data_IF_899304304759
#
_entry.id   IF_899304304759
#
_cell.length_a   1.000
_cell.length_b   1.000
_cell.length_c   1.000
_cell.angle_alpha   90.00
_cell.angle_beta   90.00
_cell.angle_gamma   90.00
#
_symmetry.space_group_name_H-M   'P 1'
#
loop_
_entity.id
_entity.type
_entity.pdbx_description
1 polymer ?
#
# COMPACT_ATOMS: atom_id res chain seq x y z
N UNK A 1 9.22 -35.34 -19.87
CA UNK A 1 8.71 -34.18 -18.75
C UNK A 1 9.76 -33.95 -17.47
N UNK A 2 9.64 -34.34 -16.61
CA UNK A 2 10.34 -33.95 -15.46
C UNK A 2 11.77 -34.27 -15.73
N UNK A 3 12.41 -35.02 -16.13
CA UNK A 3 13.88 -35.22 -16.53
C UNK A 3 14.31 -34.35 -17.28
N UNK A 4 13.60 -33.47 -18.42
CA UNK A 4 13.89 -32.68 -19.03
C UNK A 4 13.70 -31.04 -18.35
N UNK A 5 12.66 -30.69 -17.37
CA UNK A 5 12.59 -30.00 -16.32
C UNK A 5 13.98 -29.65 -15.70
N UNK A 6 14.38 -31.23 -14.98
CA UNK A 6 15.29 -30.94 -13.81
C UNK A 6 17.04 -30.39 -14.87
N UNK A 7 17.12 -30.92 -15.88
CA UNK A 7 18.46 -30.64 -16.85
C UNK A 7 18.22 -29.56 -17.26
N UNK A 8 16.69 -28.58 -18.00
CA UNK A 8 17.05 -27.02 -17.57
C UNK A 8 17.12 -26.20 -16.69
N UNK A 9 16.55 -26.74 -15.75
CA UNK A 9 17.45 -25.79 -13.82
C UNK A 9 18.44 -25.70 -14.16
N UNK A 10 19.13 -27.27 -13.97
CA UNK A 10 20.40 -27.34 -13.96
C UNK A 10 21.44 -26.18 -15.20
N UNK A 11 21.08 -26.33 -16.58
CA UNK A 11 21.64 -25.70 -16.86
C UNK A 11 21.70 -23.66 -17.24
N UNK A 12 20.16 -23.70 -16.39
CA UNK A 12 20.36 -22.57 -16.11
C UNK A 12 20.24 -22.13 -14.88
N UNK A 13 21.05 -22.73 -13.87
CA UNK A 13 21.54 -22.40 -12.52
C UNK A 13 22.46 -20.80 -12.30
N UNK A 14 21.59 -19.73 -12.73
CA UNK A 14 22.36 -18.31 -12.54
C UNK A 14 23.00 -18.47 -11.25
N UNK A 15 23.97 -17.97 -10.82
CA UNK A 15 24.48 -17.84 -9.66
C UNK A 15 23.88 -16.19 -9.44
N UNK A 16 23.48 -15.61 -8.05
CA UNK A 16 23.18 -14.68 -7.73
C UNK A 16 23.59 -13.80 -7.58
N UNK A 17 25.23 -13.98 -6.86
CA UNK A 17 25.67 -13.20 -5.61
C UNK A 17 25.79 -11.95 -5.96
N UNK A 18 26.01 -11.82 -7.18
CA UNK A 18 26.38 -9.90 -7.41
C UNK A 18 25.11 -9.22 -7.39
N UNK A 19 23.59 -9.98 -7.43
CA UNK A 19 22.35 -9.48 -7.48
C UNK A 19 21.79 -9.15 -5.94
N UNK A 20 22.54 -10.43 -5.04
CA UNK A 20 22.50 -10.36 -3.78
C UNK A 20 23.19 -9.30 -3.18
N UNK A 21 24.51 -9.63 -3.88
CA UNK A 21 25.06 -7.95 -3.58
C UNK A 21 24.70 -6.59 -3.27
N UNK A 22 23.74 -6.95 -4.54
CA UNK A 22 23.16 -5.38 -4.69
C UNK A 22 21.92 -4.89 -3.66
N UNK A 23 20.93 -6.69 -3.22
CA UNK A 23 20.18 -5.82 -2.26
C UNK A 23 20.47 -5.93 -0.79
N UNK A 24 21.71 -6.51 -0.63
CA UNK A 24 22.53 -5.81 0.48
C UNK A 24 23.27 -4.60 0.88
N UNK A 25 23.49 -3.71 -0.47
CA UNK A 25 23.97 -2.58 -0.16
C UNK A 25 22.45 -1.67 -0.35
N UNK A 26 21.44 -2.07 -0.70
CA UNK A 26 20.63 -1.20 -0.80
C UNK A 26 20.15 -0.76 0.78
N UNK A 27 19.21 0.29 0.96
CA UNK A 27 18.63 0.85 2.06
C UNK A 27 17.34 -0.60 2.65
N UNK A 28 17.33 -1.32 1.33
CA UNK A 28 15.98 -1.82 1.90
C UNK A 28 16.08 -2.49 3.15
N UNK A 29 15.30 -3.36 4.24
CA UNK A 29 15.23 -3.92 5.13
C UNK A 29 14.75 -5.09 4.30
N UNK A 30 16.05 -6.64 4.26
CA UNK A 30 15.22 -7.50 4.01
C UNK A 30 15.77 -8.49 4.89
N UNK A 31 14.45 -9.36 4.96
CA UNK A 31 14.67 -11.15 5.59
C UNK A 31 15.14 -12.38 5.22
N UNK A 32 15.16 -13.08 6.20
CA UNK A 32 15.29 -14.65 5.84
C UNK A 32 14.99 -15.52 6.37
N UNK A 33 13.94 -16.85 5.89
CA UNK A 33 12.82 -16.99 6.94
C UNK A 33 13.07 -18.36 5.77
N UNK A 34 13.79 -19.80 7.22
CA UNK A 34 13.90 -21.06 6.64
C UNK A 34 13.13 -21.86 8.03
N UNK A 35 12.83 -23.13 7.46
CA UNK A 35 12.67 -23.80 8.25
C UNK A 35 13.66 -24.48 9.13
N UNK A 36 13.47 -24.88 10.49
CA UNK A 36 14.74 -25.39 11.56
C UNK A 36 14.99 -26.64 10.82
N UNK A 37 14.09 -27.56 10.48
CA UNK A 37 14.56 -28.78 9.70
C UNK A 37 14.67 -29.16 8.37
N UNK A 38 14.79 -28.36 7.38
CA UNK A 38 15.20 -28.41 5.84
C UNK A 38 15.80 -28.93 5.63
N UNK A 39 15.52 -30.39 4.90
CA UNK A 39 16.72 -30.93 3.79
C UNK A 39 17.31 -30.84 2.53
N UNK A 40 16.27 -30.06 2.06
CA UNK A 40 16.42 -29.48 0.52
C UNK A 40 17.40 -28.84 0.50
N UNK A 41 17.12 -27.65 1.20
CA UNK A 41 18.05 -26.47 1.32
C UNK A 41 18.37 -26.47 2.54
N UNK A 42 19.94 -26.97 3.46
CA UNK A 42 20.52 -27.18 4.17
C UNK A 42 21.04 -25.67 5.03
N UNK A 43 20.24 -24.94 5.99
CA UNK A 43 20.87 -24.04 6.15
C UNK A 43 22.50 -23.68 6.58
N UNK A 44 22.94 -25.04 7.22
CA UNK A 44 24.55 -24.86 7.81
C UNK A 44 25.36 -24.79 6.05
N UNK A 45 24.70 -25.56 5.35
CA UNK A 45 25.65 -25.23 3.84
C UNK A 45 26.01 -24.16 3.65
N UNK A 46 25.04 -22.64 3.45
CA UNK A 46 24.76 -21.48 3.15
C UNK A 46 25.28 -20.42 4.08
N UNK A 47 25.71 -21.15 5.47
CA UNK A 47 25.35 -19.89 6.67
C UNK A 47 26.66 -19.33 6.43
N UNK A 48 28.14 -19.58 5.83
CA UNK A 48 29.12 -18.77 5.58
C UNK A 48 29.28 -18.04 4.11
N UNK A 49 28.35 -18.59 3.50
CA UNK A 49 28.28 -17.66 2.12
C UNK A 49 27.30 -16.56 2.17
N UNK A 50 26.07 -17.14 3.23
CA UNK A 50 25.04 -16.20 3.39
C UNK A 50 25.66 -14.45 4.06
N UNK A 51 26.42 -15.08 5.12
CA UNK A 51 27.02 -14.03 5.70
C UNK A 51 28.31 -13.14 5.04
N UNK A 52 28.58 -13.68 4.01
CA UNK A 52 29.46 -12.80 3.25
C UNK A 52 29.17 -11.82 2.43
N UNK A 53 27.93 -12.30 1.71
CA UNK A 53 27.55 -11.52 0.81
C UNK A 53 26.07 -11.04 1.34
N UNK A 54 25.07 -11.02 2.03
CA UNK A 54 24.00 -10.45 2.61
C UNK A 54 23.84 -10.63 4.08
N UNK A 55 25.08 -10.07 5.17
CA UNK A 55 25.48 -9.65 6.84
C UNK A 55 24.25 -8.78 6.69
N UNK A 56 23.68 -7.98 6.30
CA UNK A 56 22.63 -7.06 7.10
C UNK A 56 21.35 -8.14 6.93
N UNK A 57 20.99 -9.14 6.74
CA UNK A 57 20.14 -10.04 6.40
C UNK A 57 19.61 -10.23 8.17
N UNK A 58 18.26 -10.11 8.28
CA UNK A 58 17.77 -11.00 9.39
C UNK A 58 16.93 -11.83 9.61
N UNK A 59 17.66 -12.88 10.29
CA UNK A 59 17.45 -14.31 9.84
C UNK A 59 15.85 -14.84 10.98
N UNK A 60 15.31 -15.45 10.38
CA UNK A 60 14.39 -16.24 11.32
C UNK A 60 14.60 -17.46 10.85
N UNK A 61 13.97 -18.61 11.95
CA UNK A 61 13.68 -20.64 11.62
C UNK A 61 12.22 -20.35 11.88
N UNK A 62 11.43 -21.37 11.39
CA UNK A 62 10.25 -21.82 11.77
C UNK A 62 10.05 -23.22 12.59
N UNK A 63 10.04 -23.32 13.46
CA UNK A 63 10.50 -24.47 14.35
C UNK A 63 9.52 -25.89 13.78
N UNK A 64 9.64 -27.11 13.75
CA UNK A 64 9.53 -28.07 13.18
C UNK A 64 8.78 -28.15 11.81
N UNK A 65 9.41 -27.90 10.87
CA UNK A 65 9.16 -27.12 9.31
C UNK A 65 10.55 -27.36 8.91
N UNK A 66 10.32 -27.62 7.80
CA UNK A 66 11.55 -27.65 6.33
C UNK A 66 11.24 -27.08 5.35
N UNK A 67 11.50 -27.39 4.04
CA UNK A 67 11.31 -26.15 2.90
C UNK A 67 9.88 -25.51 2.85
N UNK A 68 9.28 -25.70 3.10
CA UNK A 68 7.72 -25.07 3.55
C UNK A 68 7.12 -24.80 4.37
N UNK A 69 8.12 -23.69 5.37
CA UNK A 69 8.06 -23.36 6.50
C UNK A 69 6.51 -22.48 6.74
N UNK A 70 6.05 -22.08 5.27
CA UNK A 70 4.80 -21.19 5.40
C UNK A 70 3.71 -22.30 5.03
N UNK A 71 3.79 -23.71 5.05
CA UNK A 71 2.72 -24.40 5.16
C UNK A 71 2.60 -25.54 5.87
N UNK A 72 4.09 -26.16 6.42
CA UNK A 72 4.27 -27.11 7.25
C UNK A 72 3.83 -26.28 9.19
N UNK A 73 4.19 -25.19 9.39
CA UNK A 73 4.11 -24.32 10.67
C UNK A 73 3.16 -23.11 10.12
N UNK A 74 2.08 -23.38 9.65
CA UNK A 74 1.59 -21.79 9.22
C UNK A 74 0.99 -21.21 10.27
N UNK A 75 1.18 -21.50 11.71
CA UNK A 75 0.87 -20.33 12.93
C UNK A 75 1.73 -19.92 13.20
N UNK A 76 3.46 -20.36 13.32
CA UNK A 76 4.66 -19.48 13.71
C UNK A 76 5.22 -18.75 12.42
N UNK A 77 4.49 -19.05 11.49
CA UNK A 77 5.03 -18.31 9.69
C UNK A 77 4.33 -16.47 9.97
N UNK A 78 2.53 -16.95 10.05
CA UNK A 78 1.96 -15.67 10.27
C UNK A 78 2.21 -15.01 11.02
N UNK A 79 2.24 -15.56 12.65
CA UNK A 79 3.07 -14.69 13.45
C UNK A 79 3.75 -13.74 13.38
N UNK A 80 5.29 -14.97 12.84
CA UNK A 80 6.24 -14.14 12.35
C UNK A 80 6.44 -12.99 11.13
N UNK A 81 5.33 -13.42 10.54
CA UNK A 81 5.02 -12.18 8.72
C UNK A 81 4.36 -11.65 9.57
N UNK A 82 3.27 -11.42 10.33
CA UNK A 82 2.79 -10.21 10.63
C UNK A 82 2.98 -9.41 11.83
N UNK A 83 3.86 -10.31 12.86
CA UNK A 83 3.70 -9.11 14.21
C UNK A 83 5.05 -8.49 14.09
N UNK A 84 5.95 -9.63 13.65
CA UNK A 84 7.09 -8.94 13.62
C UNK A 84 8.16 -8.68 12.33
N UNK A 85 7.96 -9.02 11.09
CA UNK A 85 8.34 -8.54 9.94
C UNK A 85 7.27 -6.97 9.31
N UNK A 86 6.05 -7.44 9.06
CA UNK A 86 5.15 -6.63 8.55
C UNK A 86 5.00 -5.67 9.44
N UNK A 87 5.06 -5.37 10.64
CA UNK A 87 4.60 -4.52 12.00
C UNK A 87 3.19 -3.65 11.53
N UNK A 88 2.30 -4.71 11.37
CA UNK A 88 1.16 -4.00 10.94
C UNK A 88 0.43 -2.90 12.11
N UNK A 89 0.77 -3.15 13.38
CA UNK A 89 0.75 -2.60 14.23
C UNK A 89 1.85 -0.78 14.91
N UNK A 90 2.71 -0.88 13.83
CA UNK A 90 3.25 0.33 13.52
C UNK A 90 2.72 0.77 12.69
N UNK A 91 2.60 0.61 11.56
CA UNK A 91 2.28 1.48 10.25
C UNK A 91 0.19 1.74 10.41
N UNK A 92 -0.12 0.71 11.25
CA UNK A 92 -1.67 1.19 11.59
C UNK A 92 -1.76 2.21 13.52
N UNK A 93 -0.76 2.12 14.03
CA UNK A 93 -0.74 2.79 15.36
C UNK A 93 -1.26 4.17 15.12
N UNK A 94 -2.40 4.21 15.78
CA UNK A 94 -3.71 5.23 15.31
C UNK A 94 -4.46 5.12 14.47
N UNK A 95 -4.44 4.62 14.02
CA UNK A 95 -5.52 4.28 12.89
C UNK A 95 -6.75 4.13 13.52
N UNK A 96 -7.96 4.81 13.62
CA UNK A 96 -9.42 4.38 14.13
C UNK A 96 -10.50 4.10 13.09
N UNK A 97 -10.99 3.16 12.96
CA UNK A 97 -11.85 2.73 11.68
C UNK A 97 -12.94 3.79 12.16
N UNK A 98 -13.45 3.68 12.96
CA UNK A 98 -14.90 4.43 13.72
C UNK A 98 -14.39 6.12 13.16
N UNK A 99 -12.97 6.17 13.55
CA UNK A 99 -13.00 7.90 13.40
C UNK A 99 -13.10 8.69 11.51
N UNK A 100 -12.09 7.05 11.13
CA UNK A 100 -12.57 7.28 9.49
C UNK A 100 -13.44 7.04 8.60
N UNK A 101 -14.63 6.32 9.25
CA UNK A 101 -15.79 6.12 8.70
C UNK A 101 -16.75 7.42 9.12
N UNK A 102 -16.52 8.23 10.84
CA UNK A 102 -17.51 9.67 10.93
C UNK A 102 -16.80 10.62 10.20
N UNK A 103 -15.21 10.52 9.81
CA UNK A 103 -14.56 11.96 8.91
C UNK A 103 -15.19 11.66 7.63
N UNK A 104 -15.77 10.49 6.94
CA UNK A 104 -16.40 9.99 5.81
C UNK A 104 -17.50 10.70 6.00
N UNK A 105 -18.52 10.24 6.26
CA UNK A 105 -19.75 10.64 6.68
C UNK A 105 -20.01 12.27 6.63
N UNK A 106 -19.10 12.98 7.29
CA UNK A 106 -18.69 14.51 7.74
C UNK A 106 -18.39 14.87 6.14
N UNK A 107 -17.85 14.61 5.67
CA UNK A 107 -17.14 14.99 4.43
C UNK A 107 -18.75 15.18 3.14
N UNK A 108 -19.38 13.90 3.51
CA UNK A 108 -20.54 13.35 2.32
C UNK A 108 -21.85 14.74 2.89
N UNK A 109 -21.48 15.27 4.07
CA UNK A 109 -22.46 16.11 4.86
C UNK A 109 -21.91 17.33 3.91
N UNK A 110 -21.13 17.84 4.53
CA UNK A 110 -20.31 18.87 4.00
C UNK A 110 -20.31 19.42 2.52
N UNK A 111 -20.17 17.99 1.67
CA UNK A 111 -20.38 18.10 0.47
C UNK A 111 -21.76 18.28 -0.41
N UNK A 112 -22.78 18.09 0.11
CA UNK A 112 -24.36 18.01 0.09
C UNK A 112 -24.45 19.76 0.65
N UNK A 113 -24.30 20.03 1.64
CA UNK A 113 -24.63 21.21 2.35
C UNK A 113 -23.92 22.32 1.56
N UNK A 114 -22.67 21.79 0.32
CA UNK A 114 -22.08 22.93 -0.43
C UNK A 114 -22.59 23.24 -1.73
N UNK A 115 -23.39 21.87 -2.22
CA UNK A 115 -24.05 22.07 -3.31
C UNK A 115 -25.32 22.75 -3.48
N UNK A 116 -26.04 22.60 -1.82
CA UNK A 116 -26.82 23.60 -1.70
C UNK A 116 -26.93 24.72 -1.90
N UNK A 117 -25.70 25.24 -0.80
CA UNK A 117 -25.54 26.80 -1.34
C UNK A 117 -25.08 27.47 -2.45
N UNK A 118 -24.27 26.68 -3.46
CA UNK A 118 -24.27 26.44 -5.11
C UNK A 118 -25.18 26.71 -5.66
N UNK A 119 -26.75 26.35 -5.08
CA UNK A 119 -27.82 26.10 -5.99
C UNK A 119 -28.41 27.63 -5.58
N UNK A 120 -28.31 27.41 -4.29
CA UNK A 120 -29.11 29.22 -3.64
C UNK A 120 -28.21 30.29 -4.31
N UNK A 121 -27.14 30.31 -4.53
CA UNK A 121 -26.10 31.78 -5.37
C UNK A 121 -26.77 31.81 -6.23
N UNK A 122 -26.61 30.63 -7.21
CA UNK A 122 -27.45 30.91 -8.61
C UNK A 122 -28.65 31.39 -8.93
N UNK A 123 -29.76 30.83 -7.96
CA UNK A 123 -31.25 31.56 -7.94
C UNK A 123 -31.23 32.79 -7.49
N UNK A 124 -30.00 33.36 -6.57
CA UNK A 124 -29.85 34.81 -6.11
C UNK A 124 -29.11 35.60 -7.26
N UNK A 125 -28.10 34.93 -8.15
CA UNK A 125 -27.67 35.62 -9.27
C UNK A 125 -28.58 35.86 -10.07
N UNK A 126 -29.42 35.07 -10.42
CA UNK A 126 -30.03 35.06 -11.46
C UNK A 126 -31.64 35.70 -11.24
N UNK A 127 -32.00 36.03 -9.96
CA UNK A 127 -32.51 37.40 -9.61
C UNK A 127 -32.28 38.65 -9.62
N UNK A 128 -30.72 38.69 -9.57
CA UNK A 128 -29.80 40.23 -9.55
C UNK A 128 -29.93 40.13 -11.01
N UNK A 129 -29.50 39.23 -12.12
CA UNK A 129 -29.84 39.85 -13.53
C UNK A 129 -30.87 39.79 -13.78
N UNK A 130 -32.02 39.80 -13.50
CA UNK A 130 -33.46 40.02 -13.72
C UNK A 130 -33.63 42.03 -13.39
N UNK A 131 -33.38 41.89 -12.21
CA UNK A 131 -33.72 43.16 -11.86
C UNK A 131 -32.74 44.41 -12.72
N UNK A 132 -31.41 43.96 -12.67
CA UNK A 132 -30.58 44.68 -13.64
C UNK A 132 -31.28 44.93 -14.95
N UNK A 133 -31.53 44.11 -15.66
CA UNK A 133 -31.99 44.02 -16.53
C UNK A 133 -33.84 45.04 -16.87
N UNK A 134 -34.58 44.96 -16.11
CA UNK A 134 -35.80 45.69 -15.42
C UNK A 134 -35.03 47.44 -15.32
N UNK A 135 -34.17 47.63 -14.64
CA UNK A 135 -33.12 48.77 -14.25
C UNK A 135 -33.51 49.52 -15.67
N UNK A 136 -32.60 48.77 -16.52
CA UNK A 136 -31.88 49.04 -17.42
C UNK A 136 -33.29 49.67 -18.99
N UNK A 137 -34.14 48.68 -18.32
CA UNK A 137 -35.53 48.85 -19.37
C UNK A 137 -36.10 50.68 -19.02
N UNK A 138 -36.52 50.34 -17.47
CA UNK A 138 -36.48 51.65 -16.95
C UNK A 138 -36.48 53.09 -17.43
N UNK A 139 -34.63 52.76 -17.15
CA UNK A 139 -33.36 54.02 -17.93
C UNK A 139 -33.96 54.17 -19.10
N UNK A 140 -34.66 53.22 -20.20
CA UNK A 140 -34.38 53.77 -21.57
C UNK A 140 -35.88 54.64 -21.92
N UNK A 141 -36.73 53.77 -21.09
CA UNK A 141 -38.03 54.81 -21.04
C UNK A 141 -38.35 56.55 -20.67
N UNK A 142 -37.42 56.55 -19.57
CA UNK A 142 -37.26 57.56 -18.93
C UNK A 142 -36.67 58.69 -19.91
N UNK A 143 -35.14 58.26 -20.69
CA UNK A 143 -34.61 58.50 -21.64
C UNK A 143 -35.19 59.39 -22.69
N UNK A 144 -36.75 58.08 -23.03
CA UNK A 144 -37.48 58.62 -24.00
C UNK A 144 -38.52 59.60 -24.11
N UNK A 145 -38.66 59.61 -22.61
CA UNK A 145 -39.90 60.65 -22.25
C UNK A 145 -39.29 62.14 -22.22
N UNK A 146 -38.07 62.34 -22.02
CA UNK A 146 -37.31 63.90 -21.95
C UNK A 146 -37.08 64.70 -23.31
#
# INVERSE_FOLDING_TARGET
GFARALISTRKNHINLDKENGYINKSEIPFFTIWGDSDSAVVYSDFKEKLNKIMPRRKEYFISESGHLPNKENISEFENLLFENILKLEVDTKGFSEKEFLNLKNTISEKQTSLSQMDQQIGGILGKIDKAKRQIEIIQKVILKEL
#
